data_IF_871869620869
#
_entry.id   IF_871869620869
#
_cell.length_a   1.000
_cell.length_b   1.000
_cell.length_c   1.000
_cell.angle_alpha   90.00
_cell.angle_beta   90.00
_cell.angle_gamma   90.00
#
_symmetry.space_group_name_H-M   'P 1'
#
loop_
_entity.id
_entity.type
_entity.pdbx_description
1 polymer ?
#
# COMPACT_ATOMS: atom_id res chain seq x y z
N UNK A 1 10.75 51.79 27.07
CA UNK A 1 9.05 51.35 27.50
C UNK A 1 9.13 49.97 27.02
N UNK A 2 9.30 48.86 28.14
CA UNK A 2 9.01 47.56 27.53
C UNK A 2 7.53 47.00 27.99
N UNK A 3 7.15 46.63 26.93
CA UNK A 3 4.91 46.20 26.72
C UNK A 3 5.32 45.36 27.76
N UNK A 4 4.46 45.13 28.81
CA UNK A 4 4.11 43.60 28.99
C UNK A 4 2.99 42.79 28.37
N UNK A 5 3.71 41.50 28.47
CA UNK A 5 2.18 40.34 27.73
C UNK A 5 1.46 40.48 28.60
N UNK A 6 -0.04 40.41 27.69
CA UNK A 6 -1.10 40.51 27.66
C UNK A 6 -1.84 39.20 28.47
N UNK A 7 -2.43 39.37 29.37
CA UNK A 7 -2.73 37.34 30.32
C UNK A 7 -3.60 37.32 29.39
N UNK A 8 -3.93 35.97 29.08
CA UNK A 8 -4.97 35.19 28.28
C UNK A 8 -6.09 35.55 29.36
N UNK A 9 -7.47 36.06 28.51
CA UNK A 9 -8.26 36.06 29.48
C UNK A 9 -9.44 35.07 29.87
N UNK A 10 -9.07 34.41 31.25
CA UNK A 10 -10.02 33.67 31.46
C UNK A 10 -11.27 33.34 31.11
N UNK A 11 -11.73 33.57 29.83
CA UNK A 11 -13.46 33.22 29.31
C UNK A 11 -14.09 31.86 30.22
N UNK A 12 -14.67 31.66 30.81
CA UNK A 12 -15.52 31.11 31.46
C UNK A 12 -16.55 30.64 30.36
N UNK A 13 -16.40 29.22 30.35
CA UNK A 13 -17.52 28.71 29.32
C UNK A 13 -18.94 28.80 29.28
N UNK A 14 -19.15 29.18 28.28
CA UNK A 14 -20.40 29.78 27.92
C UNK A 14 -21.63 28.47 28.92
N UNK A 15 -22.99 29.33 29.02
CA UNK A 15 -23.38 27.98 29.79
C UNK A 15 -24.09 27.29 28.58
N UNK A 16 -24.14 26.12 28.80
CA UNK A 16 -24.87 24.90 28.28
C UNK A 16 -25.64 24.40 28.63
N UNK A 17 -26.85 24.80 28.20
CA UNK A 17 -28.52 23.91 28.42
C UNK A 17 -28.63 22.92 27.24
N UNK A 18 -29.33 21.66 27.94
CA UNK A 18 -30.08 20.83 27.08
C UNK A 18 -31.63 21.04 26.95
N UNK A 19 -32.07 20.55 25.74
CA UNK A 19 -33.34 20.52 25.80
C UNK A 19 -33.48 19.66 24.52
N UNK A 20 -35.07 18.64 25.14
CA UNK A 20 -35.16 17.65 23.97
C UNK A 20 -35.71 18.29 22.44
N UNK A 21 -35.27 17.28 21.90
CA UNK A 21 -35.70 17.62 20.31
C UNK A 21 -35.48 16.73 19.45
N UNK A 22 -35.89 17.12 17.90
CA UNK A 22 -36.57 15.75 17.83
C UNK A 22 -35.68 15.88 16.17
N UNK A 23 -35.16 15.13 15.40
CA UNK A 23 -34.31 14.47 14.04
C UNK A 23 -35.67 13.91 13.28
N UNK A 24 -35.60 14.19 11.87
CA UNK A 24 -36.84 13.45 11.13
C UNK A 24 -35.79 12.08 10.97
N UNK A 25 -34.67 12.15 10.74
CA UNK A 25 -34.29 10.84 10.76
C UNK A 25 -33.83 9.97 11.33
N UNK A 26 -33.42 10.42 13.03
CA UNK A 26 -32.74 9.54 14.01
C UNK A 26 -33.53 9.74 15.26
N UNK A 27 -34.79 10.09 15.43
CA UNK A 27 -35.88 10.16 16.07
C UNK A 27 -35.34 11.57 17.52
N UNK A 28 -35.93 11.27 18.27
CA UNK A 28 -35.60 12.35 19.60
C UNK A 28 -34.65 12.17 20.12
N UNK A 29 -33.43 13.42 20.49
CA UNK A 29 -32.35 13.51 21.18
C UNK A 29 -32.24 14.66 22.23
N UNK A 30 -31.32 14.88 22.97
CA UNK A 30 -30.87 15.98 23.36
C UNK A 30 -30.18 16.80 23.04
N UNK A 31 -30.42 18.13 22.87
CA UNK A 31 -29.70 19.23 21.83
C UNK A 31 -29.59 20.55 22.86
N UNK A 32 -27.89 19.89 22.57
CA UNK A 32 -27.27 21.12 23.59
C UNK A 32 -27.59 23.08 22.47
N UNK A 33 -27.54 23.68 23.71
CA UNK A 33 -27.94 24.93 23.38
C UNK A 33 -27.22 26.24 23.82
N UNK A 34 -26.30 26.68 23.37
CA UNK A 34 -25.04 27.71 24.02
C UNK A 34 -25.79 29.18 23.59
N UNK A 35 -25.84 29.80 24.53
CA UNK A 35 -26.24 31.08 25.00
C UNK A 35 -24.79 31.97 24.62
N UNK A 36 -24.73 32.67 23.15
CA UNK A 36 -23.21 33.55 23.43
C UNK A 36 -24.02 35.09 22.95
N UNK A 37 -23.33 36.00 23.93
CA UNK A 37 -24.04 37.25 23.28
C UNK A 37 -25.37 37.70 23.35
N UNK A 38 -26.19 36.80 24.03
CA UNK A 38 -28.28 37.05 24.03
C UNK A 38 -28.45 36.44 23.04
N UNK A 39 -27.42 35.48 21.83
CA UNK A 39 -28.02 34.25 20.94
C UNK A 39 -27.95 33.36 21.24
N UNK A 40 -29.10 32.59 21.18
CA UNK A 40 -29.14 31.07 21.24
C UNK A 40 -28.52 30.02 19.95
N UNK A 41 -27.52 29.40 20.10
CA UNK A 41 -26.87 28.62 19.22
C UNK A 41 -27.42 27.33 19.43
N UNK A 42 -28.19 26.30 18.57
CA UNK A 42 -28.49 25.43 18.90
C UNK A 42 -28.22 24.04 18.11
N UNK A 43 -27.84 22.90 18.75
CA UNK A 43 -26.75 21.87 18.60
C UNK A 43 -27.95 21.18 17.10
N UNK A 44 -27.22 20.65 16.43
CA UNK A 44 -27.60 19.38 15.71
C UNK A 44 -27.70 18.21 16.16
N UNK A 45 -28.37 17.65 15.40
CA UNK A 45 -28.68 15.65 15.79
C UNK A 45 -27.44 15.28 15.59
N UNK A 46 -26.35 14.86 16.75
CA UNK A 46 -25.63 13.95 16.75
C UNK A 46 -25.04 13.21 16.25
N UNK A 47 -26.46 12.59 15.44
CA UNK A 47 -25.98 10.81 14.54
C UNK A 47 -25.81 11.64 13.26
N UNK A 48 -26.86 13.03 12.79
CA UNK A 48 -26.45 13.67 11.75
C UNK A 48 -25.44 13.92 11.23
N UNK A 49 -24.49 14.53 12.62
CA UNK A 49 -22.74 15.27 12.53
C UNK A 49 -22.23 14.41 12.26
N UNK A 50 -21.87 12.89 12.87
CA UNK A 50 -21.09 11.94 12.61
C UNK A 50 -21.13 11.47 12.05
N UNK A 51 -22.40 10.96 10.99
CA UNK A 51 -22.80 10.34 9.39
C UNK A 51 -21.98 11.71 8.10
N UNK A 52 -22.07 12.81 8.98
CA UNK A 52 -21.94 14.12 8.20
C UNK A 52 -20.20 14.25 8.33
N UNK A 53 -19.88 13.60 9.51
CA UNK A 53 -18.16 13.76 9.50
C UNK A 53 -17.53 12.19 8.95
N UNK A 54 -18.11 11.42 9.26
CA UNK A 54 -17.45 9.84 8.64
C UNK A 54 -17.81 10.02 6.95
N UNK A 55 -18.70 10.74 6.02
CA UNK A 55 -18.70 10.74 4.89
C UNK A 55 -17.76 11.61 4.15
N UNK A 56 -17.35 13.01 5.56
CA UNK A 56 -16.36 13.55 4.92
C UNK A 56 -14.93 13.42 4.83
N UNK A 57 -14.58 12.37 6.07
CA UNK A 57 -13.49 12.35 6.51
C UNK A 57 -13.01 10.77 5.03
N UNK A 58 -14.12 10.35 4.92
CA UNK A 58 -13.57 8.87 3.67
C UNK A 58 -14.03 9.92 2.68
N UNK A 59 -14.11 10.75 1.71
CA UNK A 59 -14.27 12.02 0.57
C UNK A 59 -13.15 12.12 0.65
N UNK A 60 -12.49 12.30 1.94
CA UNK A 60 -10.99 13.18 2.43
C UNK A 60 -9.65 12.58 1.76
N UNK A 61 -9.93 11.12 2.74
CA UNK A 61 -8.96 10.08 1.91
C UNK A 61 -8.93 9.19 0.87
N UNK A 62 -9.94 9.46 -0.01
CA UNK A 62 -10.17 9.05 -1.34
C UNK A 62 -9.93 10.09 -2.26
N UNK A 63 -9.71 11.23 -1.97
CA UNK A 63 -8.47 12.59 -2.35
C UNK A 63 -7.61 12.57 -2.53
N UNK A 64 -6.64 12.29 -0.88
CA UNK A 64 -5.54 12.23 -0.76
C UNK A 64 -5.17 11.34 -1.65
N UNK A 65 -5.12 9.79 -1.56
CA UNK A 65 -5.25 8.34 -2.18
C UNK A 65 -4.95 8.98 -3.94
N UNK A 66 -6.24 9.39 -4.25
CA UNK A 66 -5.97 9.76 -5.75
C UNK A 66 -4.74 10.74 -5.63
N UNK A 67 -4.57 11.50 -5.31
CA UNK A 67 -3.51 12.70 -5.48
C UNK A 67 -1.98 11.60 -5.53
N UNK A 68 -2.03 11.04 -4.01
CA UNK A 68 -0.99 10.17 -4.09
C UNK A 68 -0.58 8.99 -5.06
N UNK A 69 -1.93 8.45 -6.15
CA UNK A 69 -1.52 7.52 -7.10
C UNK A 69 -1.14 7.95 -8.39
N UNK A 70 -1.45 9.74 -8.51
CA UNK A 70 -1.36 10.30 -9.98
C UNK A 70 0.07 11.02 -9.58
N UNK A 71 0.10 11.42 -8.22
CA UNK A 71 2.07 11.31 -8.09
C UNK A 71 3.19 10.24 -8.26
N UNK A 72 2.64 9.25 -7.71
CA UNK A 72 3.70 8.07 -8.00
C UNK A 72 3.83 7.72 -10.04
N UNK A 73 1.86 7.85 -10.37
CA UNK A 73 2.38 7.72 -11.41
C UNK A 73 2.79 8.56 -12.21
N UNK A 74 2.94 9.59 -12.48
CA UNK A 74 3.85 10.92 -12.84
C UNK A 74 5.44 10.53 -12.66
N UNK A 75 5.70 10.23 -11.66
CA UNK A 75 7.26 9.86 -11.59
C UNK A 75 7.69 8.17 -12.35
N UNK A 76 7.08 7.09 -12.14
CA UNK A 76 7.40 5.93 -12.92
C UNK A 76 6.76 6.45 -14.09
N UNK A 77 6.02 7.16 -14.78
CA UNK A 77 6.22 7.25 -16.31
C UNK A 77 5.47 6.25 -17.22
N UNK A 78 4.55 5.56 -16.26
CA UNK A 78 3.75 4.56 -17.20
C UNK A 78 3.08 4.08 -15.89
N UNK A 79 1.89 3.06 -16.13
CA UNK A 79 0.86 2.44 -15.34
C UNK A 79 1.66 1.67 -13.99
N UNK A 80 1.02 2.26 -12.96
CA UNK A 80 1.41 1.22 -11.60
C UNK A 80 1.46 -0.53 -11.43
N UNK A 81 0.27 -0.69 -12.42
CA UNK A 81 0.67 -2.16 -13.00
C UNK A 81 0.30 -2.25 -14.64
N UNK A 82 1.66 -3.05 -15.81
CA UNK A 82 1.32 -3.13 -17.15
C UNK A 82 0.16 -3.67 -17.69
N UNK A 83 -0.27 -3.00 -18.31
CA UNK A 83 -1.59 -2.95 -19.08
C UNK A 83 -2.29 -5.07 -19.73
N UNK A 84 -1.18 -5.73 -19.61
CA UNK A 84 -1.06 -7.33 -19.75
C UNK A 84 -1.82 -7.86 -18.39
N UNK A 85 -1.45 -7.10 -17.31
CA UNK A 85 -1.79 -7.35 -15.90
C UNK A 85 -3.00 -6.79 -15.66
N UNK A 86 -3.47 -6.11 -15.91
CA UNK A 86 -4.60 -4.95 -15.32
C UNK A 86 -5.48 -5.93 -14.97
N UNK A 87 -6.59 -6.70 -15.64
CA UNK A 87 -7.01 -8.01 -15.35
C UNK A 87 -6.79 -8.74 -14.36
N UNK A 88 -5.58 -9.30 -14.10
CA UNK A 88 -5.37 -9.76 -12.97
C UNK A 88 -5.73 -9.71 -11.73
N UNK A 89 -7.07 -10.66 -11.26
CA UNK A 89 -7.35 -10.32 -10.02
C UNK A 89 -7.19 -11.82 -9.02
N UNK A 90 -7.83 -11.29 -7.54
CA UNK A 90 -8.07 -12.78 -7.12
C UNK A 90 -9.20 -13.37 -6.69
N UNK A 91 -10.02 -13.05 -7.49
CA UNK A 91 -11.48 -13.60 -8.22
C UNK A 91 -11.17 -14.61 -9.47
N UNK A 92 -10.69 -14.23 -10.51
CA UNK A 92 -9.84 -14.74 -11.81
C UNK A 92 -8.88 -15.91 -11.47
N UNK A 93 -8.25 -16.06 -10.59
CA UNK A 93 -6.82 -16.81 -9.97
C UNK A 93 -7.63 -18.62 -10.41
N UNK A 94 -7.21 -19.34 -11.44
CA UNK A 94 -7.81 -20.49 -11.50
C UNK A 94 -7.29 -21.42 -10.04
N UNK A 95 -7.53 -21.67 -8.96
CA UNK A 95 -7.38 -23.24 -7.83
C UNK A 95 -7.81 -24.10 -8.50
N UNK A 96 -7.04 -24.86 -9.07
CA UNK A 96 -7.15 -26.33 -9.25
C UNK A 96 -6.62 -27.33 -7.96
N UNK A 97 -5.99 -27.21 -7.40
CA UNK A 97 -5.30 -28.00 -6.07
C UNK A 97 -5.23 -27.01 -5.19
N UNK A 98 -4.44 -28.23 -3.91
CA UNK A 98 -5.16 -27.39 -2.59
C UNK A 98 -3.80 -26.39 -1.96
N UNK A 99 -2.64 -26.74 -3.05
CA UNK A 99 -1.56 -25.85 -2.81
C UNK A 99 -2.11 -24.47 -3.18
N UNK A 100 -2.41 -24.37 -4.69
CA UNK A 100 -3.48 -23.24 -4.95
C UNK A 100 -4.23 -22.88 -4.32
N UNK A 101 -5.30 -23.03 -4.06
CA UNK A 101 -6.41 -22.86 -2.73
C UNK A 101 -5.71 -22.21 -1.46
N UNK A 102 -4.61 -22.92 -1.10
CA UNK A 102 -3.86 -21.70 -0.07
C UNK A 102 -3.05 -20.60 -0.29
N UNK A 103 -2.14 -20.61 -1.12
CA UNK A 103 -2.01 -19.37 -1.67
C UNK A 103 -3.04 -18.77 -2.20
N UNK A 104 -4.20 -18.52 -2.48
CA UNK A 104 -4.94 -17.66 -2.73
C UNK A 104 -5.92 -17.19 -1.61
N UNK A 105 -5.93 -17.97 -0.61
CA UNK A 105 -6.34 -17.81 0.78
C UNK A 105 -5.37 -17.28 1.49
N UNK A 106 -4.01 -16.95 1.16
CA UNK A 106 -3.64 -16.47 1.81
C UNK A 106 -3.75 -14.76 1.07
N UNK A 107 -2.96 -14.20 -0.17
CA UNK A 107 -2.95 -13.54 -0.63
C UNK A 107 -4.78 -12.95 -0.63
N UNK A 108 -5.70 -13.70 -0.12
CA UNK A 108 -7.12 -12.46 -0.24
C UNK A 108 -7.09 -12.04 1.44
N UNK A 109 -6.55 -13.12 2.58
CA UNK A 109 -6.33 -13.13 3.87
C UNK A 109 -5.42 -12.06 3.82
N UNK A 110 -3.97 -11.87 3.27
CA UNK A 110 -3.18 -9.97 3.38
C UNK A 110 -3.79 -8.92 2.81
N UNK A 111 -4.77 -9.08 1.74
CA UNK A 111 -5.66 -7.33 1.11
C UNK A 111 -6.45 -7.36 2.37
N UNK A 112 -7.33 -8.46 2.82
CA UNK A 112 -8.10 -8.64 3.63
C UNK A 112 -7.87 -7.37 5.24
N UNK A 113 -6.46 -8.13 5.68
CA UNK A 113 -6.05 -7.41 6.85
C UNK A 113 -5.12 -6.21 6.33
N UNK A 114 -5.01 -5.89 5.39
CA UNK A 114 -4.14 -4.83 4.34
C UNK A 114 -3.61 -3.51 5.42
N UNK A 115 -4.62 -3.00 6.18
CA UNK A 115 -4.39 -1.84 7.34
C UNK A 115 -3.50 -2.27 8.30
N UNK A 116 -3.59 -3.17 8.90
CA UNK A 116 -2.81 -3.92 10.06
C UNK A 116 -1.88 -4.12 9.10
N UNK A 117 -1.48 -4.52 8.20
CA UNK A 117 0.08 -4.94 7.45
C UNK A 117 0.87 -3.77 7.02
N UNK A 118 0.27 -2.51 7.02
CA UNK A 118 1.03 -1.69 6.35
C UNK A 118 1.33 -0.76 8.26
N UNK A 119 0.76 -1.33 9.41
CA UNK A 119 1.05 -0.63 10.50
C UNK A 119 2.68 -1.47 10.69
N UNK A 120 2.44 -3.17 10.61
CA UNK A 120 3.67 -3.64 11.29
C UNK A 120 4.72 -4.18 10.31
N UNK A 121 4.50 -3.29 8.61
CA UNK A 121 5.00 -3.49 7.45
C UNK A 121 5.33 -4.86 7.48
N UNK A 122 4.75 -6.05 7.39
CA UNK A 122 4.89 -7.25 7.09
C UNK A 122 4.85 -7.68 5.61
N UNK A 123 6.12 -8.60 5.16
CA UNK A 123 6.39 -8.53 4.02
C UNK A 123 5.94 -10.12 3.52
N UNK A 124 5.49 -10.19 2.50
CA UNK A 124 5.24 -11.69 1.81
C UNK A 124 6.34 -11.84 0.52
N UNK A 125 6.89 -13.17 0.32
CA UNK A 125 7.83 -13.42 -0.22
C UNK A 125 6.73 -15.09 -1.35
N UNK A 126 6.19 -14.82 -2.34
CA UNK A 126 5.94 -15.75 -3.32
C UNK A 126 7.05 -16.91 -3.97
N UNK A 127 7.25 -17.74 -3.85
CA UNK A 127 7.98 -18.36 -3.94
C UNK A 127 8.06 -19.53 -4.72
N UNK A 128 8.73 -20.67 -5.23
CA UNK A 128 8.52 -21.74 -6.28
C UNK A 128 8.47 -21.33 -7.44
N UNK A 129 8.00 -22.68 -8.02
CA UNK A 129 8.73 -22.80 -9.92
C UNK A 129 8.05 -21.81 -10.97
N UNK A 130 8.77 -21.18 -11.93
CA UNK A 130 7.96 -20.45 -12.97
C UNK A 130 6.78 -21.03 -13.36
N UNK A 131 5.89 -20.05 -13.91
CA UNK A 131 4.41 -20.94 -14.51
C UNK A 131 3.52 -21.65 -13.26
N UNK A 132 4.03 -21.26 -11.94
CA UNK A 132 2.69 -21.85 -10.65
C UNK A 132 1.47 -20.94 -10.73
N UNK A 133 2.09 -19.81 -11.29
CA UNK A 133 1.14 -18.21 -10.93
C UNK A 133 1.04 -17.50 -9.96
N UNK A 134 2.44 -17.02 -9.65
CA UNK A 134 3.02 -16.47 -8.25
C UNK A 134 3.21 -14.94 -9.04
N UNK A 135 3.25 -14.33 -9.79
CA UNK A 135 2.93 -13.10 -10.69
C UNK A 135 1.52 -12.61 -10.79
N UNK A 136 0.92 -13.55 -11.03
CA UNK A 136 -0.64 -13.86 -10.94
C UNK A 136 -0.80 -13.20 -9.91
N UNK A 137 -0.85 -13.96 -9.13
CA UNK A 137 -1.60 -13.23 -7.19
C UNK A 137 -0.92 -12.25 -7.19
N UNK A 138 0.68 -12.24 -7.00
CA UNK A 138 1.37 -10.82 -6.93
C UNK A 138 0.33 -9.41 -7.30
N UNK A 139 0.18 -9.85 -8.55
CA UNK A 139 -0.53 -8.54 -9.24
C UNK A 139 -1.86 -8.56 -8.81
N UNK A 140 -2.57 -9.31 -8.47
CA UNK A 140 -3.76 -9.64 -8.13
C UNK A 140 -3.99 -8.71 -6.74
N UNK A 141 -3.30 -9.16 -5.98
CA UNK A 141 -2.93 -8.09 -4.65
C UNK A 141 -2.83 -6.61 -4.48
N UNK A 142 -1.76 -6.52 -5.80
CA UNK A 142 -1.90 -4.76 -6.06
C UNK A 142 -2.92 -4.18 -6.51
N UNK A 143 -4.02 -4.89 -7.50
CA UNK A 143 -4.47 -4.79 -8.53
C UNK A 143 -6.19 -4.35 -6.84
N UNK A 144 -6.05 -6.05 -5.99
CA UNK A 144 -7.67 -5.51 -5.16
C UNK A 144 -7.18 -4.33 -4.21
N UNK A 145 -5.87 -3.60 -3.65
CA UNK A 145 -5.40 -2.51 -3.40
C UNK A 145 -5.50 -0.79 -3.80
N UNK A 146 -5.36 -1.21 -4.99
CA UNK A 146 -5.57 0.03 -6.50
C UNK A 146 -7.10 0.14 -6.74
N UNK A 147 -7.79 -0.94 -7.00
CA UNK A 147 -9.09 -0.70 -6.67
C UNK A 147 -10.38 -0.77 -6.05
N UNK A 148 -9.87 -1.41 -4.83
CA UNK A 148 -11.00 -1.63 -3.54
C UNK A 148 -10.91 -0.68 -2.69
N UNK A 149 -9.59 -0.08 -2.31
CA UNK A 149 -8.99 1.19 -1.19
C UNK A 149 -8.16 2.01 -1.04
N UNK A 150 -8.23 2.95 -0.50
CA UNK A 150 -7.13 3.66 -1.16
C UNK A 150 -6.07 3.81 -0.87
N UNK A 151 -5.62 2.58 -0.68
CA UNK A 151 -4.27 2.07 -0.79
C UNK A 151 -3.29 2.40 -1.96
N UNK A 152 -2.25 2.39 -2.48
CA UNK A 152 -1.42 2.53 -3.25
C UNK A 152 -0.77 1.33 -3.63
N UNK A 153 -0.30 0.97 -4.80
CA UNK A 153 0.09 -0.17 -5.04
C UNK A 153 0.84 -0.19 -6.29
N UNK A 154 2.08 -0.78 -6.42
CA UNK A 154 2.93 -0.46 -8.07
C UNK A 154 3.83 -1.87 -7.34
N UNK A 155 3.74 -2.49 -9.15
CA UNK A 155 4.50 -3.79 -9.78
C UNK A 155 5.61 -3.33 -10.66
N UNK A 156 6.79 -3.67 -10.12
CA UNK A 156 7.86 -4.16 -11.03
C UNK A 156 8.68 -5.37 -11.09
N UNK A 157 9.59 -5.60 -12.15
CA UNK A 157 10.18 -6.25 -12.14
C UNK A 157 11.49 -5.91 -11.59
N UNK A 158 12.82 -6.53 -10.82
CA UNK A 158 13.96 -6.46 -11.05
C UNK A 158 14.46 -5.61 -12.01
N UNK A 159 14.31 -6.22 -13.24
CA UNK A 159 15.05 -6.01 -14.80
C UNK A 159 14.25 -4.65 -15.00
N UNK A 160 13.57 -4.19 -15.28
CA UNK A 160 12.75 -2.77 -15.24
C UNK A 160 13.31 -1.81 -14.50
N UNK A 161 13.10 -2.09 -13.28
CA UNK A 161 14.17 -1.35 -12.19
C UNK A 161 15.43 -0.44 -12.62
N UNK A 162 16.33 -1.86 -12.75
CA UNK A 162 17.68 -1.57 -13.06
C UNK A 162 17.68 -0.89 -14.55
N UNK A 163 17.48 -1.25 -15.54
CA UNK A 163 16.83 -0.50 -16.67
C UNK A 163 16.59 0.93 -16.80
N UNK A 164 15.73 1.21 -15.86
CA UNK A 164 14.89 2.65 -15.29
C UNK A 164 16.41 3.34 -15.14
N UNK A 165 16.82 3.07 -13.92
CA UNK A 165 17.88 3.38 -13.02
C UNK A 165 19.21 3.71 -14.14
N UNK A 166 19.48 2.81 -14.60
CA UNK A 166 20.48 2.86 -15.84
C UNK A 166 19.97 4.00 -16.61
N UNK A 167 18.93 4.32 -17.32
CA UNK A 167 18.60 4.85 -18.53
C UNK A 167 18.62 6.29 -17.75
N UNK A 168 18.68 6.53 -15.78
CA UNK A 168 19.12 7.91 -15.99
C UNK A 168 20.26 8.34 -15.80
N UNK A 169 21.24 7.75 -16.43
CA UNK A 169 22.78 8.21 -16.55
C UNK A 169 22.82 8.86 -17.91
N UNK A 170 21.77 8.84 -18.91
CA UNK A 170 21.94 9.44 -20.10
C UNK A 170 21.84 11.11 -19.65
N UNK A 171 22.53 12.17 -20.74
CA UNK A 171 22.63 13.31 -20.36
C UNK A 171 21.11 14.25 -20.35
N UNK A 172 20.29 13.48 -21.20
CA UNK A 172 19.05 13.80 -21.77
C UNK A 172 17.88 13.19 -21.05
N UNK A 173 18.27 12.48 -19.54
CA UNK A 173 17.20 11.83 -18.68
C UNK A 173 16.28 13.25 -18.13
N UNK A 174 14.84 13.00 -18.23
CA UNK A 174 14.38 14.02 -17.71
C UNK A 174 14.05 13.53 -16.17
N UNK A 175 14.73 12.07 -16.14
CA UNK A 175 14.60 11.50 -14.42
C UNK A 175 15.85 11.18 -13.70
N UNK A 176 15.58 11.46 -12.34
CA UNK A 176 16.78 11.11 -11.52
C UNK A 176 16.42 9.59 -11.26
N UNK A 177 17.86 9.14 -10.44
CA UNK A 177 17.98 7.96 -10.27
C UNK A 177 17.25 8.48 -8.66
N UNK A 178 17.17 9.50 -7.93
CA UNK A 178 15.83 9.32 -6.69
C UNK A 178 14.90 9.06 -6.97
N UNK A 179 14.44 9.97 -8.21
CA UNK A 179 12.90 9.73 -8.54
C UNK A 179 12.44 8.43 -8.59
N UNK A 180 13.22 6.93 -9.04
CA UNK A 180 12.79 6.13 -9.36
C UNK A 180 13.08 5.53 -8.06
N UNK A 181 14.04 5.65 -6.93
CA UNK A 181 13.81 5.09 -6.03
C UNK A 181 12.51 5.54 -5.15
N UNK A 182 11.84 6.89 -5.03
CA UNK A 182 11.27 7.73 -4.41
C UNK A 182 9.73 6.95 -5.06
N UNK A 183 9.57 6.78 -6.56
CA UNK A 183 8.16 5.93 -6.72
C UNK A 183 8.32 4.31 -6.55
N UNK A 184 9.42 3.65 -6.08
CA UNK A 184 9.30 2.20 -5.74
C UNK A 184 8.92 2.50 -3.77
N UNK A 185 9.98 3.45 -3.18
CA UNK A 185 9.95 3.48 -1.52
C UNK A 185 8.53 4.02 -1.24
N UNK A 186 8.15 4.82 -1.73
CA UNK A 186 6.43 5.55 -1.55
C UNK A 186 5.44 4.69 -1.96
N UNK A 187 4.76 4.08 -2.38
CA UNK A 187 3.90 3.29 -2.76
C UNK A 187 3.47 2.62 -1.11
N UNK A 188 1.96 2.56 -0.61
CA UNK A 188 1.78 1.06 0.65
C UNK A 188 1.89 -0.06 0.42
N UNK A 189 2.02 -0.86 -1.36
CA UNK A 189 2.87 -1.64 -1.15
C UNK A 189 3.28 -1.26 -2.72
N UNK A 190 4.69 -2.61 -2.61
CA UNK A 190 5.63 -2.94 -3.61
C UNK A 190 5.59 -4.02 -3.83
N UNK A 191 5.38 -4.10 -5.44
CA UNK A 191 5.40 -5.86 -5.42
C UNK A 191 6.65 -6.01 -6.30
N UNK A 192 7.20 -6.51 -5.82
CA UNK A 192 8.68 -6.75 -6.66
C UNK A 192 8.70 -8.46 -7.57
N UNK A 193 8.85 -8.36 -8.71
CA UNK A 193 8.98 -9.46 -9.28
C UNK A 193 10.45 -9.76 -10.20
N UNK A 194 10.50 -10.97 -10.25
CA UNK A 194 11.41 -11.61 -11.04
C UNK A 194 12.96 -11.75 -10.11
N UNK A 195 12.49 -11.49 -8.76
CA UNK A 195 13.96 -11.88 -8.16
C UNK A 195 14.88 -12.87 -8.40
N UNK A 196 15.81 -12.38 -8.21
CA UNK A 196 16.70 -13.69 -8.73
C UNK A 196 16.73 -14.65 -10.19
N UNK A 197 15.99 -13.76 -10.70
CA UNK A 197 16.11 -14.39 -12.21
C UNK A 197 17.30 -13.99 -13.33
N UNK A 198 18.08 -12.89 -12.47
CA UNK A 198 19.78 -12.40 -12.95
C UNK A 198 20.23 -13.30 -12.48
N UNK A 199 21.38 -14.19 -14.00
CA UNK A 199 22.29 -14.88 -14.09
C UNK A 199 22.81 -15.64 -12.81
N UNK A 200 23.47 -16.56 -12.25
CA UNK A 200 23.44 -17.49 -11.70
C UNK A 200 24.19 -16.68 -10.16
N UNK A 201 24.82 -15.39 -10.23
CA UNK A 201 24.83 -14.33 -9.42
C UNK A 201 24.56 -13.30 -9.98
N UNK A 202 23.91 -12.14 -8.39
CA UNK A 202 23.21 -10.95 -8.99
C UNK A 202 24.70 -10.30 -8.72
N UNK A 203 24.22 -9.31 -9.94
CA UNK A 203 25.60 -8.41 -10.07
C UNK A 203 25.52 -7.15 -8.45
N UNK A 204 26.73 -6.74 -8.16
CA UNK A 204 26.56 -5.49 -6.71
C UNK A 204 25.64 -4.40 -7.00
N UNK A 205 25.56 -3.74 -8.16
CA UNK A 205 24.68 -2.71 -8.88
C UNK A 205 23.36 -3.29 -8.56
N UNK A 206 23.04 -4.20 -8.71
CA UNK A 206 21.35 -5.33 -8.63
C UNK A 206 21.62 -5.27 -6.99
N UNK A 207 21.96 -5.79 -6.41
CA UNK A 207 22.20 -6.48 -4.77
C UNK A 207 22.27 -4.76 -3.84
N UNK A 208 22.69 -3.73 -4.29
CA UNK A 208 22.72 -2.47 -3.59
C UNK A 208 20.99 -1.98 -3.98
N UNK A 209 20.75 -2.04 -5.29
CA UNK A 209 19.57 -1.11 -5.88
C UNK A 209 18.21 -1.80 -5.04
N UNK A 210 18.24 -3.09 -4.49
CA UNK A 210 17.24 -3.98 -4.22
C UNK A 210 18.06 -3.60 -2.75
N UNK A 211 18.75 -3.32 -2.11
CA UNK A 211 19.08 -3.27 -0.65
C UNK A 211 18.74 -1.00 -0.57
N UNK A 212 18.72 -0.50 -1.22
CA UNK A 212 18.00 0.70 -1.22
C UNK A 212 16.79 1.01 -0.95
N UNK A 213 15.88 -0.38 -2.08
CA UNK A 213 14.78 0.00 -1.83
C UNK A 213 14.08 -0.56 -1.18
N UNK A 214 14.08 -1.83 -0.37
CA UNK A 214 14.46 -2.53 0.74
C UNK A 214 13.95 -1.70 1.99
N UNK A 215 15.54 -1.55 2.09
CA UNK A 215 15.78 -0.29 3.45
C UNK A 215 14.67 0.49 3.39
N UNK A 216 14.70 1.72 2.14
CA UNK A 216 13.51 2.63 2.53
C UNK A 216 12.17 2.63 2.68
N UNK A 217 11.71 1.16 2.23
CA UNK A 217 10.68 0.81 2.53
C UNK A 217 10.62 0.46 4.26
N UNK A 218 11.51 -0.14 4.45
CA UNK A 218 11.63 -0.81 5.98
C UNK A 218 11.75 0.17 6.87
N UNK A 219 12.21 1.41 6.35
CA UNK A 219 12.49 2.46 7.40
C UNK A 219 11.19 3.21 7.28
N UNK A 220 9.82 3.28 6.66
CA UNK A 220 8.91 3.59 6.09
C UNK A 220 7.96 2.80 6.83
N UNK A 221 8.25 1.57 7.48
CA UNK A 221 7.23 0.36 8.01
C UNK A 221 5.89 0.39 6.58
N UNK A 222 6.99 0.08 5.42
CA UNK A 222 6.13 -0.33 4.21
C UNK A 222 6.59 -1.70 3.44
N UNK A 223 5.17 -2.73 3.37
CA UNK A 223 5.58 -3.92 3.09
C UNK A 223 5.96 -4.11 1.80
N UNK A 224 6.21 -5.52 1.59
CA UNK A 224 6.90 -5.67 0.09
C UNK A 224 6.54 -7.07 -0.22
N UNK A 225 5.98 -7.43 -1.48
CA UNK A 225 5.52 -8.96 -1.95
C UNK A 225 6.90 -8.75 -2.70
N UNK A 226 7.65 -9.55 -2.50
CA UNK A 226 8.55 -10.06 -3.46
C UNK A 226 8.36 -11.84 -4.11
N UNK A 227 8.38 -11.83 -5.54
CA UNK A 227 8.25 -12.77 -5.86
C UNK A 227 9.61 -13.41 -7.00
N UNK A 228 9.73 -14.76 -6.78
CA UNK A 228 11.15 -15.09 -6.62
C UNK A 228 10.95 -16.38 -7.37
N UNK A 229 11.43 -17.14 -8.43
CA UNK A 229 11.74 -18.16 -8.90
C UNK A 229 12.52 -19.76 -8.27
N UNK A 230 13.18 -18.61 -7.37
CA UNK A 230 14.42 -19.54 -6.52
C UNK A 230 13.93 -20.53 -5.60
N UNK A 231 14.65 -21.27 -4.92
CA UNK A 231 13.80 -21.75 -3.60
C UNK A 231 14.89 -20.47 -2.23
N UNK A 232 13.74 -21.08 -0.87
CA UNK A 232 13.66 -20.36 0.28
C UNK A 232 15.13 -19.65 0.28
N UNK A 233 15.96 -20.96 0.24
CA UNK A 233 17.45 -21.24 0.79
C UNK A 233 18.44 -19.84 -0.22
N UNK A 234 17.53 -20.29 -1.16
CA UNK A 234 18.52 -19.14 -2.49
C UNK A 234 18.22 -17.65 -2.44
N UNK A 235 17.21 -17.52 -1.65
CA UNK A 235 17.04 -15.79 -1.55
C UNK A 235 17.66 -14.75 -0.77
N UNK A 236 18.66 -15.10 -0.42
CA UNK A 236 19.25 -13.84 0.49
C UNK A 236 20.71 -14.12 -0.39
N UNK A 237 20.83 -15.01 -1.06
CA UNK A 237 21.89 -15.05 -2.37
C UNK A 237 21.81 -13.91 -3.45
N UNK A 238 20.33 -14.18 -3.77
CA UNK A 238 19.85 -13.33 -4.91
C UNK A 238 19.40 -11.77 -4.41
N UNK A 239 18.68 -11.50 -3.54
CA UNK A 239 18.19 -10.25 -2.49
C UNK A 239 19.67 -9.96 -2.03
N UNK A 240 20.57 -10.49 -1.53
CA UNK A 240 21.32 -10.01 -0.17
C UNK A 240 20.66 -10.35 1.20
N UNK A 241 21.59 -10.80 2.17
CA UNK A 241 21.50 -10.98 3.25
C UNK A 241 20.81 -10.03 4.28
N UNK A 242 21.22 -8.71 3.62
CA UNK A 242 20.78 -7.78 4.81
C UNK A 242 19.41 -7.01 4.32
N UNK A 243 19.05 -7.27 3.64
CA UNK A 243 17.35 -7.19 2.51
C UNK A 243 16.52 -8.24 2.81
N UNK A 244 17.20 -9.23 3.02
CA UNK A 244 16.26 -10.96 3.52
C UNK A 244 15.74 -10.30 4.80
N UNK A 245 16.79 -9.74 5.73
CA UNK A 245 16.89 -9.83 7.33
C UNK A 245 16.04 -8.50 7.29
N UNK A 246 15.90 -7.74 6.61
CA UNK A 246 14.77 -6.19 6.82
C UNK A 246 13.32 -6.86 6.71
N UNK A 247 13.16 -8.02 5.39
CA UNK A 247 12.18 -8.73 5.23
C UNK A 247 11.33 -9.54 6.36
N UNK A 248 12.19 -10.31 7.07
CA UNK A 248 11.90 -10.84 8.61
C UNK A 248 11.76 -10.42 9.26
N UNK A 249 12.01 -9.20 9.62
CA UNK A 249 11.74 -8.82 10.87
C UNK A 249 10.05 -8.31 11.33
N UNK A 250 9.76 -7.97 10.34
CA UNK A 250 7.86 -7.65 10.77
C UNK A 250 7.06 -9.13 10.73
N UNK A 251 7.92 -10.41 11.03
CA UNK A 251 6.92 -11.65 10.55
C UNK A 251 6.84 -12.36 9.42
N UNK A 252 7.51 -12.14 8.28
CA UNK A 252 7.42 -12.64 6.72
C UNK A 252 6.79 -13.61 6.88
N UNK A 253 5.50 -13.23 5.65
CA UNK A 253 4.72 -14.58 4.96
C UNK A 253 5.46 -15.42 4.06
N UNK A 254 5.48 -16.50 3.86
CA UNK A 254 6.42 -17.48 2.80
C UNK A 254 5.56 -18.01 2.14
N UNK A 255 4.62 -18.14 1.12
CA UNK A 255 4.10 -18.97 0.35
C UNK A 255 4.73 -19.60 -0.81
N UNK A 256 4.71 -20.85 -0.53
CA UNK A 256 5.59 -21.58 -1.46
C UNK A 256 4.40 -22.31 -2.34
N UNK A 257 5.06 -22.32 -3.74
CA UNK A 257 4.15 -22.59 -5.22
C UNK A 257 4.78 -23.84 -5.78
N UNK A 258 4.65 -24.95 -5.09
CA UNK A 258 5.35 -26.54 -5.51
C UNK A 258 4.44 -27.23 -6.13
N UNK A 259 3.38 -26.32 -7.04
CA UNK A 259 2.58 -27.49 -8.26
C UNK A 259 3.44 -27.39 -9.50
N UNK A 260 2.57 -28.40 -10.42
CA UNK A 260 3.46 -28.04 -12.40
C UNK A 260 2.50 -26.67 -12.39
N UNK A 261 3.98 -26.34 -13.39
CA UNK A 261 3.60 -25.07 -14.38
C UNK A 261 2.01 -25.05 -15.33
N UNK A 262 1.40 -24.03 -15.32
CA UNK A 262 -0.01 -23.73 -15.88
C UNK A 262 0.87 -23.19 -17.30
N UNK A 263 1.56 -22.83 -17.36
CA UNK A 263 2.27 -21.88 -18.93
C UNK A 263 2.14 -23.03 -19.61
N UNK A 264 0.96 -23.24 -20.27
CA UNK A 264 0.78 -24.22 -21.63
C UNK A 264 -0.60 -24.74 -21.34
N UNK A 265 -1.88 -24.47 -20.98
CA UNK A 265 -2.78 -24.84 -20.86
C UNK A 265 -3.66 -23.62 -21.15
N UNK A 266 -2.98 -22.59 -21.20
CA UNK A 266 -4.18 -21.25 -21.69
C UNK A 266 -3.48 -20.96 -23.79
N UNK A 267 -3.17 -22.38 -24.21
CA UNK A 267 -3.29 -22.59 -25.62
C UNK A 267 -4.38 -23.42 -25.88
N UNK A 268 -5.35 -22.93 -26.27
CA UNK A 268 -6.34 -23.17 -27.52
C UNK A 268 -8.02 -22.10 -27.08
#
# INVERSE_FOLDING_TARGET
MRSEPAKPANIAPAPVRTQPAHCDKHGPYDQSVVVILDRELRGGCPECHRIANDEREERQKAQEALTKRMAISRKLGDALIPKRFEKRTLANYSAENEGQRKALSFCRHYVKVFDEIVESGRCMVLIGKPGTGKTHLGVAIANELLHKTSRTAVYRTVGSILQAIRATYDRQSERTEADILFSLTTPDLLVLDEVGVSKEQPSDFELTTLFAIINGRYEQVKPTVVISNLGPEQLPVAMGERSVDRLREGGMIVVPFEWESHRGKEAI
#
